data_IF_911228567356
#
_entry.id   IF_911228567356
#
_cell.length_a   1.000
_cell.length_b   1.000
_cell.length_c   1.000
_cell.angle_alpha   90.00
_cell.angle_beta   90.00
_cell.angle_gamma   90.00
#
_symmetry.space_group_name_H-M   'P 1'
#
loop_
_entity.id
_entity.type
_entity.pdbx_description
1 polymer ?
#
# COMPACT_ATOMS: atom_id res chain seq x y z
N UNK A 1 -31.32 31.19 20.56
CA UNK A 1 -30.43 30.89 20.14
C UNK A 1 -29.85 30.13 20.85
N UNK A 2 -30.15 28.80 20.28
CA UNK A 2 -29.90 27.20 20.52
C UNK A 2 -28.99 26.82 19.94
N UNK A 3 -27.71 26.26 21.00
CA UNK A 3 -26.31 26.01 20.63
C UNK A 3 -26.75 24.81 19.78
N UNK A 4 -26.25 24.61 18.54
CA UNK A 4 -26.18 22.82 17.90
C UNK A 4 -25.31 22.32 18.47
N UNK A 5 -25.79 21.52 19.81
CA UNK A 5 -24.26 20.50 19.91
C UNK A 5 -23.63 20.44 18.62
N UNK A 6 -22.37 20.07 19.19
CA UNK A 6 -21.01 19.75 18.06
C UNK A 6 -21.08 17.83 18.92
N UNK A 7 -21.45 17.24 17.81
CA UNK A 7 -21.56 15.83 17.47
C UNK A 7 -20.21 15.44 17.71
N UNK A 8 -20.16 14.48 18.33
CA UNK A 8 -18.84 14.12 18.79
C UNK A 8 -18.40 13.58 17.22
N UNK A 9 -17.31 14.16 16.59
CA UNK A 9 -16.06 13.97 15.22
C UNK A 9 -15.62 11.89 15.74
N UNK A 10 -16.46 11.40 14.94
CA UNK A 10 -15.34 9.71 14.47
C UNK A 10 -14.34 10.24 14.64
N UNK A 11 -13.09 9.24 15.46
CA UNK A 11 -11.90 9.57 14.72
C UNK A 11 -11.82 8.99 13.78
N UNK A 12 -11.23 9.68 12.84
CA UNK A 12 -10.59 9.45 11.19
C UNK A 12 -10.35 7.90 11.26
N UNK A 13 -11.07 7.28 10.46
CA UNK A 13 -11.45 6.07 10.09
C UNK A 13 -9.58 6.11 9.79
N UNK A 14 -8.69 5.21 10.41
CA UNK A 14 -7.27 5.12 10.38
C UNK A 14 -7.61 4.26 8.79
N UNK A 15 -7.18 4.13 7.82
CA UNK A 15 -7.25 3.56 6.28
C UNK A 15 -6.22 2.81 6.62
N UNK A 16 -6.74 1.76 6.51
CA UNK A 16 -6.21 0.26 7.34
C UNK A 16 -6.14 -0.61 6.07
N UNK A 17 -5.17 -0.09 5.00
CA UNK A 17 -4.61 -0.81 3.95
C UNK A 17 -4.08 -2.33 4.49
N UNK A 18 -4.53 -3.47 3.70
CA UNK A 18 -4.54 -4.62 4.00
C UNK A 18 -2.90 -5.11 3.86
N UNK A 19 -2.34 -4.69 5.12
CA UNK A 19 -0.68 -5.61 5.16
C UNK A 19 -0.59 -6.85 5.24
N UNK A 20 -0.79 -7.75 4.15
CA UNK A 20 -0.94 -8.73 4.12
C UNK A 20 0.50 -9.43 4.41
N UNK A 21 1.20 -10.48 4.74
CA UNK A 21 2.35 -11.16 5.11
C UNK A 21 2.31 -11.89 3.78
N UNK A 22 3.33 -12.73 3.61
CA UNK A 22 3.89 -13.11 2.33
C UNK A 22 5.41 -14.21 2.97
N UNK A 23 5.17 -15.29 3.22
CA UNK A 23 6.60 -16.17 3.78
C UNK A 23 6.83 -17.13 2.71
N UNK A 24 8.41 -16.63 2.57
CA UNK A 24 9.59 -18.05 1.98
C UNK A 24 9.58 -19.23 2.54
N UNK A 25 9.94 -20.04 1.44
CA UNK A 25 10.81 -21.75 1.87
C UNK A 25 11.55 -21.72 2.73
N UNK A 26 12.46 -20.13 2.83
CA UNK A 26 12.85 -20.44 3.85
C UNK A 26 12.65 -19.74 5.06
N UNK A 27 11.53 -19.10 5.55
CA UNK A 27 10.61 -18.62 6.45
C UNK A 27 10.95 -16.70 6.53
N UNK A 28 12.11 -16.13 5.39
CA UNK A 28 12.06 -15.15 5.68
C UNK A 28 9.92 -14.35 5.09
N UNK A 29 9.96 -13.55 5.97
CA UNK A 29 8.63 -12.55 5.50
C UNK A 29 8.81 -11.18 4.74
N UNK A 30 7.96 -11.20 3.67
CA UNK A 30 7.47 -9.84 3.80
C UNK A 30 6.41 -9.66 3.42
N UNK A 31 5.97 -8.03 3.50
CA UNK A 31 4.73 -7.52 3.59
C UNK A 31 4.08 -6.93 2.19
N UNK A 32 2.37 -6.43 2.23
CA UNK A 32 2.14 -6.02 0.99
C UNK A 32 1.85 -6.39 -0.49
N UNK A 33 3.18 -7.73 -0.81
CA UNK A 33 2.94 -8.32 -1.95
C UNK A 33 3.90 -9.52 -1.79
N UNK A 34 3.72 -10.64 -2.47
CA UNK A 34 4.54 -11.84 -2.71
C UNK A 34 5.95 -11.24 -3.41
N UNK A 35 5.67 -10.47 -4.78
CA UNK A 35 6.59 -10.09 -5.69
C UNK A 35 8.04 -9.66 -4.38
N UNK A 36 7.83 -8.98 -4.10
CA UNK A 36 8.90 -8.38 -2.75
C UNK A 36 9.55 -9.87 -2.88
N UNK A 37 9.12 -10.94 -2.44
CA UNK A 37 10.31 -12.27 -2.10
C UNK A 37 11.15 -12.68 -3.03
N UNK A 38 10.90 -11.93 -4.42
CA UNK A 38 11.99 -12.73 -5.56
C UNK A 38 13.11 -11.66 -5.37
N UNK A 39 12.74 -10.37 -4.87
CA UNK A 39 13.91 -8.92 -5.16
C UNK A 39 15.20 -8.88 -4.62
N UNK A 40 15.91 -9.08 -5.34
CA UNK A 40 17.68 -9.18 -4.91
C UNK A 40 17.62 -7.09 -4.91
N UNK A 41 17.28 -6.93 -3.27
CA UNK A 41 17.54 -5.72 -3.23
C UNK A 41 17.84 -4.04 -3.79
N UNK A 42 16.94 -3.64 -4.29
CA UNK A 42 17.16 -1.89 -4.68
C UNK A 42 17.00 -0.99 -3.62
N UNK A 43 16.42 0.14 -3.78
CA UNK A 43 16.35 1.06 -2.86
C UNK A 43 16.02 1.24 -1.14
N UNK A 44 15.28 -0.09 -1.37
CA UNK A 44 15.35 -0.17 0.26
C UNK A 44 16.04 -1.62 0.59
N UNK A 45 17.32 -1.59 0.79
CA UNK A 45 18.17 -2.58 0.60
C UNK A 45 17.66 -4.38 0.95
N UNK A 46 16.63 -4.35 2.07
CA UNK A 46 15.74 -5.69 1.55
C UNK A 46 14.43 -5.55 1.78
N UNK A 47 13.50 -6.54 1.92
CA UNK A 47 11.77 -6.50 2.13
C UNK A 47 11.58 -6.95 3.17
N UNK A 48 12.31 -8.19 3.42
CA UNK A 48 12.06 -9.21 4.74
C UNK A 48 11.98 -8.11 5.83
N UNK A 49 10.95 -8.46 6.20
CA UNK A 49 10.77 -7.83 7.35
C UNK A 49 10.95 -8.90 9.12
N UNK A 50 11.46 -9.53 8.49
CA UNK A 50 11.78 -11.04 10.15
C UNK A 50 11.41 -12.55 9.16
N UNK A 51 11.95 -13.64 10.12
CA UNK A 51 11.56 -14.68 9.54
C UNK A 51 10.84 -15.58 10.46
N UNK A 52 10.01 -16.73 10.20
CA UNK A 52 9.11 -16.73 11.08
C UNK A 52 9.97 -18.39 11.86
N UNK A 53 10.92 -18.82 11.51
CA UNK A 53 11.86 -20.12 11.57
C UNK A 53 12.62 -19.07 13.46
N UNK A 54 12.21 -18.34 13.73
CA UNK A 54 13.05 -17.24 14.65
C UNK A 54 11.98 -16.52 15.66
N UNK A 55 10.67 -16.45 15.45
CA UNK A 55 10.47 -15.27 15.92
C UNK A 55 8.66 -15.52 15.64
N UNK A 56 7.71 -14.87 16.29
CA UNK A 56 6.50 -15.35 15.91
C UNK A 56 6.26 -14.19 15.20
N UNK A 57 4.68 -14.61 13.88
CA UNK A 57 4.34 -14.15 12.71
C UNK A 57 3.81 -12.68 13.43
N UNK A 58 3.58 -12.51 14.54
CA UNK A 58 2.74 -11.00 15.12
C UNK A 58 3.55 -10.23 15.18
N UNK A 59 5.11 -10.85 15.89
CA UNK A 59 5.97 -9.82 15.80
C UNK A 59 6.67 -9.23 14.84
N UNK A 60 6.42 -10.07 14.08
CA UNK A 60 6.96 -9.71 12.32
C UNK A 60 6.68 -8.41 11.88
N UNK A 61 5.18 -9.07 11.78
CA UNK A 61 4.08 -8.35 11.02
C UNK A 61 4.28 -6.39 12.12
N UNK A 62 4.12 -6.65 13.34
CA UNK A 62 4.04 -5.34 13.91
C UNK A 62 5.17 -4.81 13.82
N UNK A 63 6.55 -4.98 13.65
CA UNK A 63 7.67 -4.59 13.49
C UNK A 63 7.81 -4.07 11.91
N UNK A 64 7.28 -4.40 10.58
CA UNK A 64 7.16 -4.84 9.66
C UNK A 64 6.06 -3.53 9.12
N UNK A 65 5.13 -3.12 9.75
CA UNK A 65 4.85 -2.06 9.71
C UNK A 65 5.20 -0.83 9.91
N UNK A 66 6.35 -0.71 10.52
CA UNK A 66 7.54 0.37 10.66
C UNK A 66 8.76 0.56 9.55
N UNK A 67 8.64 -0.33 8.78
CA UNK A 67 9.15 -0.72 7.51
C UNK A 67 9.86 0.32 7.05
N UNK A 68 10.80 0.92 6.59
CA UNK A 68 10.48 2.09 5.02
C UNK A 68 9.21 2.09 4.25
N UNK A 69 9.71 1.01 3.14
CA UNK A 69 8.85 0.15 2.24
C UNK A 69 7.40 0.32 2.39
N UNK A 70 6.72 -0.33 3.70
CA UNK A 70 5.50 0.06 3.99
C UNK A 70 4.59 1.32 4.53
N UNK A 71 5.72 2.25 5.39
CA UNK A 71 5.90 3.20 5.38
C UNK A 71 5.47 4.40 3.79
N UNK A 72 6.39 4.05 3.17
CA UNK A 72 6.01 4.55 1.86
C UNK A 72 4.96 4.38 1.05
N UNK A 73 4.88 3.03 1.36
CA UNK A 73 3.67 3.00 0.40
C UNK A 73 2.52 3.10 1.26
N UNK A 74 2.38 3.10 2.33
CA UNK A 74 1.19 4.11 3.02
C UNK A 74 0.71 5.65 2.56
N UNK A 75 2.09 6.02 2.99
CA UNK A 75 2.28 7.94 2.35
C UNK A 75 1.60 7.71 0.96
N UNK A 76 2.55 7.36 0.07
CA UNK A 76 2.12 6.83 -1.55
C UNK A 76 0.38 6.72 -1.55
N UNK A 77 0.09 5.94 -0.85
CA UNK A 77 -1.94 5.87 -0.91
C UNK A 77 -2.52 7.16 -0.65
N UNK A 78 -2.32 8.20 0.80
CA UNK A 78 -2.39 8.99 1.03
C UNK A 78 -2.35 10.19 0.00
N UNK A 79 -1.36 10.21 -0.37
CA UNK A 79 -1.21 11.21 -1.43
C UNK A 79 -1.72 10.83 -2.91
N UNK A 80 -2.22 9.48 -3.25
CA UNK A 80 -3.31 9.27 -4.11
C UNK A 80 -4.81 9.41 -3.92
N UNK A 81 -5.39 9.15 -2.28
CA UNK A 81 -6.69 9.51 -2.06
C UNK A 81 -7.16 11.36 -1.70
N UNK A 82 -5.81 12.22 -1.90
CA UNK A 82 -5.80 13.86 -2.22
C UNK A 82 -5.94 14.05 -3.78
N UNK A 83 -5.60 13.18 -4.39
CA UNK A 83 -4.69 13.71 -5.79
C UNK A 83 -5.25 12.79 -7.02
N UNK A 84 -5.93 12.04 -7.01
CA UNK A 84 -6.13 10.93 -7.98
C UNK A 84 -7.68 11.23 -8.36
N UNK A 85 -7.96 11.50 -8.91
CA UNK A 85 -9.81 11.11 -9.46
C UNK A 85 -10.33 9.70 -9.67
N UNK A 86 -9.32 8.62 -10.28
CA UNK A 86 -9.93 7.50 -9.59
C UNK A 86 -9.51 6.40 -8.56
N UNK A 87 -9.11 7.38 -7.48
CA UNK A 87 -8.62 6.55 -5.98
C UNK A 87 -9.45 5.32 -5.39
N UNK A 88 -11.34 6.28 -6.04
CA UNK A 88 -12.32 5.37 -5.63
C UNK A 88 -12.10 3.76 -5.89
N UNK A 89 -11.50 3.73 -7.08
CA UNK A 89 -11.58 2.57 -7.98
C UNK A 89 -10.20 1.90 -7.49
N UNK A 90 -9.48 1.99 -7.47
CA UNK A 90 -7.89 1.13 -7.22
C UNK A 90 -7.30 0.93 -5.71
N UNK A 91 -7.92 2.02 -4.96
CA UNK A 91 -7.34 2.65 -3.26
C UNK A 91 -6.26 2.38 -3.40
N UNK A 92 -5.39 3.45 -4.67
CA UNK A 92 -4.01 3.51 -4.01
C UNK A 92 -2.83 2.14 -5.05
N UNK A 93 -3.20 1.25 -5.41
CA UNK A 93 -3.13 0.29 -6.76
C UNK A 93 -1.89 -0.60 -5.47
N UNK A 94 -1.32 -1.42 -6.00
CA UNK A 94 -0.14 -2.47 -5.68
C UNK A 94 1.01 -1.65 -4.94
N UNK A 95 1.70 -2.06 -4.50
CA UNK A 95 3.03 -1.87 -4.10
C UNK A 95 3.91 -2.25 -4.85
N UNK A 96 4.24 -3.44 -5.08
CA UNK A 96 5.12 -4.27 -5.83
C UNK A 96 4.92 -3.16 -7.28
N UNK A 97 3.93 -2.96 -7.97
CA UNK A 97 4.01 -2.30 -9.37
C UNK A 97 4.34 -0.72 -9.09
N UNK A 98 4.24 -0.10 -8.18
CA UNK A 98 4.96 1.21 -7.93
C UNK A 98 6.19 1.15 -7.46
N UNK A 99 7.15 0.07 -6.32
CA UNK A 99 7.93 -0.32 -6.69
C UNK A 99 8.76 -1.09 -8.06
N UNK A 100 8.67 -1.98 -9.03
CA UNK A 100 9.29 -2.21 -10.16
C UNK A 100 9.23 -1.05 -11.21
N UNK A 101 7.82 -0.11 -11.35
CA UNK A 101 8.20 0.62 -12.10
C UNK A 101 8.89 2.15 -11.98
N UNK A 102 9.02 2.11 -10.45
CA UNK A 102 9.31 3.72 -9.93
C UNK A 102 10.42 3.78 -8.91
N UNK A 103 11.11 2.49 -8.56
CA UNK A 103 12.22 2.63 -8.00
C UNK A 103 11.29 2.61 -6.62
N UNK A 104 10.32 3.14 -5.77
CA UNK A 104 9.88 3.36 -4.85
C UNK A 104 8.52 2.71 -4.74
N UNK A 105 8.43 2.12 -3.33
CA UNK A 105 6.41 1.93 -2.76
C UNK A 105 6.01 2.96 -2.92
N UNK A 106 6.48 5.11 -2.81
CA UNK A 106 5.82 5.76 -2.06
C UNK A 106 4.96 6.74 -3.91
N UNK A 107 4.91 6.05 -4.95
CA UNK A 107 4.77 6.80 -6.13
C UNK A 107 3.40 6.58 -6.04
N UNK A 108 2.57 7.97 -6.95
CA UNK A 108 1.52 7.76 -6.86
C UNK A 108 0.63 7.64 -8.53
N UNK A 109 1.43 7.23 -9.24
CA UNK A 109 1.14 7.18 -10.93
C UNK A 109 1.76 6.27 -11.41
N UNK A 110 1.55 4.57 -11.89
CA UNK A 110 2.27 3.92 -12.33
C UNK A 110 2.09 3.88 -14.18
N UNK A 111 2.57 2.75 -15.10
CA UNK A 111 2.00 2.54 -16.51
C UNK A 111 0.88 1.42 -15.86
N UNK A 112 0.89 0.54 -14.96
CA UNK A 112 -0.21 -0.69 -14.55
C UNK A 112 -1.11 0.36 -14.05
N UNK A 113 -1.40 0.68 -13.27
CA UNK A 113 -2.33 2.14 -13.07
C UNK A 113 -3.07 2.92 -14.18
N UNK A 114 -2.51 3.35 -14.90
CA UNK A 114 -2.90 4.01 -15.99
C UNK A 114 -3.55 3.33 -16.70
N UNK A 115 -3.13 1.90 -17.07
CA UNK A 115 -3.88 1.05 -18.37
C UNK A 115 -4.89 0.02 -17.71
N UNK A 116 -4.88 -0.34 -16.86
CA UNK A 116 -5.31 -1.26 -15.57
C UNK A 116 -6.54 -0.61 -15.20
N UNK A 117 -6.42 0.63 -14.47
CA UNK A 117 -7.83 1.61 -13.65
C UNK A 117 -8.22 2.85 -14.29
N UNK A 118 -7.26 3.32 -14.98
CA UNK A 118 -7.70 4.95 -15.18
C UNK A 118 -7.96 5.13 -16.45
N UNK A 119 -7.69 4.25 -17.52
CA UNK A 119 -7.93 3.89 -19.08
C UNK A 119 -9.16 3.07 -18.82
N UNK A 120 -9.39 2.50 -18.21
CA UNK A 120 -10.89 1.52 -17.79
C UNK A 120 -11.89 2.29 -17.44
N UNK A 121 -11.63 3.10 -16.76
CA UNK A 121 -12.86 3.67 -15.85
C UNK A 121 -13.16 5.14 -16.72
N UNK A 122 -12.16 5.35 -17.48
CA UNK A 122 -12.03 6.68 -18.55
C UNK A 122 -12.96 6.22 -19.61
N UNK A 123 -12.90 4.93 -20.11
CA UNK A 123 -13.43 4.31 -21.30
C UNK A 123 -15.16 3.98 -20.63
N UNK A 124 -15.48 3.79 -19.94
CA UNK A 124 -16.74 3.17 -19.20
C UNK A 124 -17.29 4.82 -19.27
N UNK A 125 -17.25 6.08 -18.55
CA UNK A 125 -17.70 7.18 -18.42
C UNK A 125 -17.75 8.10 -19.67
N UNK A 126 -17.40 7.84 -20.10
CA UNK A 126 -17.06 8.10 -22.17
C UNK A 126 -18.22 7.48 -22.88
N UNK A 127 -18.80 6.53 -22.62
CA UNK A 127 -19.60 6.01 -23.05
C UNK A 127 -20.73 5.57 -22.38
N UNK A 128 -20.72 6.79 -21.56
CA UNK A 128 -22.76 6.47 -20.64
C UNK A 128 -23.15 8.01 -21.46
#
# INVERSE_FOLDING_TARGET
>A
MDSVADTPQEPAETMSHDIFPCVAYNGDVVLLSPEFLLSETGSYRTFAVGNVLRESLKQIINRGKNSTYVSDFTEGVRECAVTCDYFDCCRGGQASNKFFELGTTKGTETTYCKNSEQRLVRAILNNI
#
